data_IF_262532943388
#
_entry.id   IF_262532943388
#
_cell.length_a   1.000
_cell.length_b   1.000
_cell.length_c   1.000
_cell.angle_alpha   90.00
_cell.angle_beta   90.00
_cell.angle_gamma   90.00
#
_symmetry.space_group_name_H-M   'P 1'
#
loop_
_entity.id
_entity.type
_entity.pdbx_description
1 polymer ?
#
# COMPACT_ATOMS: atom_id res chain seq x y z
N UNK A 1 24.20 -11.80 -12.32
CA UNK A 1 23.27 -10.51 -11.79
C UNK A 1 24.27 -9.42 -12.09
N UNK A 2 23.49 -8.09 -11.77
CA UNK A 2 24.04 -6.90 -11.91
C UNK A 2 24.45 -6.86 -10.30
N UNK A 3 25.74 -6.05 -10.16
CA UNK A 3 25.87 -5.85 -8.51
C UNK A 3 24.79 -5.47 -7.69
N UNK A 4 24.87 -5.18 -6.57
CA UNK A 4 23.33 -4.47 -5.52
C UNK A 4 23.84 -3.08 -5.68
N UNK A 5 25.02 -2.91 -6.09
CA UNK A 5 25.09 -1.21 -6.24
C UNK A 5 24.49 -0.93 -7.44
N UNK A 6 24.54 -1.47 -8.81
CA UNK A 6 23.92 -1.43 -9.94
C UNK A 6 22.47 -1.09 -9.77
N UNK A 7 21.99 -2.87 -9.30
CA UNK A 7 20.33 -2.22 -8.83
C UNK A 7 19.81 -1.22 -8.26
N UNK A 8 20.02 -0.66 -6.86
CA UNK A 8 20.20 0.58 -6.51
C UNK A 8 20.09 1.85 -6.65
N UNK A 9 21.16 2.29 -8.02
CA UNK A 9 21.58 3.37 -8.76
C UNK A 9 20.33 3.03 -9.94
N UNK A 10 20.33 2.01 -10.56
CA UNK A 10 19.12 2.41 -12.06
C UNK A 10 18.01 2.15 -11.08
N UNK A 11 17.44 1.46 -10.31
CA UNK A 11 15.79 1.71 -9.23
C UNK A 11 15.91 3.06 -9.48
N UNK A 12 16.77 4.11 -8.43
CA UNK A 12 16.74 5.55 -7.82
C UNK A 12 17.16 6.86 -9.31
N UNK A 13 17.35 5.99 -10.42
CA UNK A 13 17.38 6.87 -11.40
C UNK A 13 15.99 6.85 -12.13
N UNK A 14 15.41 5.54 -11.91
CA UNK A 14 14.23 5.43 -12.85
C UNK A 14 13.32 5.65 -11.79
N UNK A 15 13.32 6.04 -10.44
CA UNK A 15 12.43 6.40 -9.01
C UNK A 15 12.44 8.08 -9.80
N UNK A 16 13.71 8.32 -9.58
CA UNK A 16 13.57 10.22 -9.88
C UNK A 16 12.94 10.48 -11.18
N UNK A 17 13.11 9.73 -12.00
CA UNK A 17 12.54 9.96 -13.61
C UNK A 17 10.74 9.79 -13.52
N UNK A 18 10.31 8.64 -12.91
CA UNK A 18 8.74 8.55 -12.44
C UNK A 18 8.31 9.57 -11.37
N UNK A 19 9.78 9.96 -10.45
CA UNK A 19 8.49 11.32 -9.34
C UNK A 19 8.70 12.29 -10.28
N UNK A 20 9.42 13.02 -11.04
CA UNK A 20 9.45 13.95 -12.30
C UNK A 20 8.25 13.71 -13.05
N UNK A 21 7.71 12.81 -14.18
CA UNK A 21 6.88 12.11 -14.74
C UNK A 21 5.09 12.64 -14.51
N UNK A 22 5.53 11.76 -12.40
CA UNK A 22 4.61 12.22 -12.12
C UNK A 22 3.87 13.73 -11.73
N UNK A 23 4.85 14.41 -11.27
CA UNK A 23 4.94 15.72 -11.03
C UNK A 23 4.71 16.66 -11.79
N UNK A 24 4.76 16.52 -13.28
CA UNK A 24 4.85 17.06 -14.48
C UNK A 24 3.69 16.79 -14.98
N UNK A 25 3.02 15.77 -15.28
CA UNK A 25 2.26 15.35 -16.06
C UNK A 25 1.07 15.14 -15.65
N UNK A 26 0.79 14.43 -14.18
CA UNK A 26 -0.18 14.18 -13.20
C UNK A 26 -0.33 14.98 -12.06
N UNK A 27 0.19 15.78 -12.29
CA UNK A 27 0.09 17.19 -11.52
C UNK A 27 -0.19 17.02 -9.83
N UNK A 28 0.29 15.70 -9.50
CA UNK A 28 0.82 14.77 -8.06
C UNK A 28 1.54 15.87 -7.20
N UNK A 29 0.76 15.80 -5.71
CA UNK A 29 1.89 16.60 -5.16
C UNK A 29 3.08 16.21 -4.48
N UNK A 30 3.87 17.35 -4.69
CA UNK A 30 5.49 16.71 -4.81
C UNK A 30 5.52 15.75 -3.30
N UNK A 31 5.53 15.53 -2.29
CA UNK A 31 5.53 14.70 -1.04
C UNK A 31 4.97 13.13 -2.18
N UNK A 32 3.93 13.03 -2.49
CA UNK A 32 3.33 11.51 -3.11
C UNK A 32 4.57 11.22 -4.37
N UNK A 33 5.12 12.63 -5.15
CA UNK A 33 5.86 12.06 -6.36
C UNK A 33 7.50 11.75 -5.30
N UNK A 34 7.81 11.83 -4.39
CA UNK A 34 9.12 11.79 -3.89
C UNK A 34 8.89 9.92 -3.20
N UNK A 35 8.11 10.07 -2.26
CA UNK A 35 7.48 8.33 -1.75
C UNK A 35 7.27 7.93 -2.81
N UNK A 36 6.86 7.84 -4.00
CA UNK A 36 6.34 6.96 -4.86
C UNK A 36 8.02 6.49 -5.77
N UNK A 37 9.37 7.99 -6.25
CA UNK A 37 10.03 7.47 -6.45
C UNK A 37 11.05 6.85 -5.37
N UNK A 38 11.30 6.76 -3.96
CA UNK A 38 11.68 5.84 -2.90
C UNK A 38 11.03 4.90 -3.29
N UNK A 39 9.71 4.36 -3.71
CA UNK A 39 9.16 3.14 -3.53
C UNK A 39 9.79 1.85 -4.94
N UNK A 40 10.04 3.06 -5.96
CA UNK A 40 10.80 2.32 -7.28
C UNK A 40 11.68 1.98 -6.88
N UNK A 41 12.94 2.98 -5.90
CA UNK A 41 13.77 2.39 -5.95
C UNK A 41 14.36 0.82 -4.08
N UNK A 42 12.84 1.50 -3.73
CA UNK A 42 13.16 -0.26 -2.70
C UNK A 42 12.66 -1.08 -3.60
N UNK A 43 11.87 -1.12 -4.02
CA UNK A 43 11.28 -2.59 -4.33
C UNK A 43 12.20 -2.67 -5.60
N UNK A 44 12.55 -2.20 -6.45
CA UNK A 44 13.92 -2.41 -7.14
C UNK A 44 14.92 -3.39 -6.22
N UNK A 45 14.95 -3.32 -4.79
CA UNK A 45 16.04 -4.33 -4.28
C UNK A 45 14.98 -5.67 -3.95
N UNK A 46 13.91 -5.59 -3.73
CA UNK A 46 12.72 -6.76 -3.08
C UNK A 46 12.91 -8.43 -3.97
N UNK A 47 13.34 -8.30 -5.10
CA UNK A 47 13.75 -9.45 -5.90
C UNK A 47 14.67 -10.10 -4.97
N UNK A 48 16.20 -9.41 -4.93
CA UNK A 48 17.41 -9.66 -3.82
C UNK A 48 16.89 -10.21 -3.02
N UNK A 49 16.15 -9.85 -2.19
CA UNK A 49 15.48 -10.65 -1.22
C UNK A 49 15.53 -11.64 -0.66
N UNK A 50 15.43 -12.29 -1.62
CA UNK A 50 15.03 -14.14 -1.95
C UNK A 50 16.78 -14.45 -1.82
N UNK A 51 17.68 -13.97 -1.80
CA UNK A 51 19.35 -14.46 -1.78
C UNK A 51 20.11 -14.06 -0.82
N UNK A 52 20.84 -15.12 -0.67
CA UNK A 52 21.76 -15.62 0.77
C UNK A 52 22.84 -14.57 0.75
N UNK A 53 22.39 -12.85 0.27
CA UNK A 53 23.24 -12.09 0.43
C UNK A 53 22.92 -11.25 2.07
N UNK A 54 24.01 -12.08 3.05
CA UNK A 54 23.59 -12.29 4.02
C UNK A 54 23.62 -10.55 4.89
N UNK A 55 23.82 -9.41 4.21
CA UNK A 55 24.35 -8.15 4.57
C UNK A 55 23.32 -7.15 3.80
N UNK A 56 23.39 -6.96 2.66
CA UNK A 56 22.28 -5.80 1.87
C UNK A 56 20.80 -6.49 2.15
N UNK A 57 20.59 -7.91 2.08
CA UNK A 57 18.83 -7.89 2.06
C UNK A 57 18.45 -8.02 3.39
N UNK A 58 19.28 -7.78 4.81
CA UNK A 58 19.02 -7.74 6.22
C UNK A 58 18.55 -6.10 6.52
N UNK A 59 20.18 -5.36 5.85
CA UNK A 59 19.74 -3.87 5.95
C UNK A 59 18.63 -3.58 4.82
N UNK A 60 18.14 -4.42 3.97
CA UNK A 60 16.76 -3.52 3.12
C UNK A 60 15.48 -3.99 3.78
N UNK A 61 15.79 -5.13 4.44
CA UNK A 61 14.02 -5.92 5.45
C UNK A 61 14.22 -4.51 6.49
N UNK A 62 15.41 -4.62 7.12
CA UNK A 62 15.57 -3.81 8.67
C UNK A 62 14.90 -2.51 8.30
N UNK A 63 14.98 -1.92 6.70
CA UNK A 63 14.59 -0.60 6.11
C UNK A 63 12.93 -0.51 5.94
N UNK A 64 12.97 -1.83 5.16
CA UNK A 64 11.44 -1.43 4.70
C UNK A 64 10.50 -1.54 6.76
N UNK A 65 10.82 -2.52 7.55
CA UNK A 65 10.23 -2.77 8.50
C UNK A 65 10.20 -1.70 9.43
N UNK A 66 11.03 -0.52 8.98
CA UNK A 66 10.66 0.67 9.83
C UNK A 66 9.76 1.90 8.83
N UNK A 67 9.98 1.36 7.06
CA UNK A 67 9.28 2.14 6.62
C UNK A 67 7.82 2.30 6.57
N UNK A 68 7.35 0.71 6.37
CA UNK A 68 6.28 0.15 5.93
C UNK A 68 5.09 0.26 7.24
N UNK A 69 5.24 0.11 8.11
CA UNK A 69 4.31 1.02 9.52
C UNK A 69 4.41 2.25 9.37
N UNK A 70 5.48 3.22 9.22
CA UNK A 70 4.93 4.76 8.94
C UNK A 70 3.50 5.48 7.79
N UNK A 71 3.98 4.51 6.80
CA UNK A 71 3.35 4.43 5.46
C UNK A 71 1.95 3.91 5.67
N UNK A 72 1.56 3.09 6.20
CA UNK A 72 0.38 2.51 7.05
C UNK A 72 -0.51 2.95 8.00
N UNK A 73 0.18 4.21 8.56
CA UNK A 73 -0.05 4.55 9.90
C UNK A 73 -1.29 5.84 9.55
N UNK A 74 -1.23 6.42 8.06
CA UNK A 74 -2.27 6.94 7.61
C UNK A 74 -3.55 6.25 7.88
N UNK A 75 -3.41 4.89 6.81
CA UNK A 75 -4.81 4.05 7.09
C UNK A 75 -5.10 3.59 8.50
N UNK A 76 -4.38 3.02 9.11
CA UNK A 76 -4.67 2.92 10.27
C UNK A 76 -5.18 3.99 11.30
N UNK A 77 -4.78 5.12 11.07
CA UNK A 77 -5.49 6.79 11.58
C UNK A 77 -6.86 6.53 11.13
N UNK A 78 -7.07 6.46 9.70
CA UNK A 78 -8.20 6.65 8.76
C UNK A 78 -9.21 5.24 9.31
N UNK A 79 -9.21 4.44 9.80
CA UNK A 79 -9.79 3.37 10.61
C UNK A 79 -9.93 3.62 12.15
N UNK A 80 -9.71 4.87 12.33
CA UNK A 80 -10.52 5.30 13.48
C UNK A 80 -9.43 4.51 15.04
N UNK A 81 -8.16 4.48 14.90
CA UNK A 81 -7.50 4.20 15.88
C UNK A 81 -6.61 4.92 17.08
N UNK A 82 -6.38 4.83 18.43
CA UNK A 82 -6.03 5.83 18.96
C UNK A 82 -4.64 5.63 19.21
N UNK A 83 -3.64 6.77 19.39
CA UNK A 83 -2.70 6.92 19.13
C UNK A 83 -2.13 5.65 20.55
N UNK A 84 -2.63 5.19 20.73
CA UNK A 84 -1.99 4.44 22.09
C UNK A 84 -2.32 2.97 21.53
N UNK A 85 -3.14 2.90 20.53
CA UNK A 85 -3.81 1.48 19.51
C UNK A 85 -2.55 1.58 18.59
N UNK A 86 -1.72 2.21 17.51
CA UNK A 86 -1.30 3.11 16.33
C UNK A 86 0.04 2.38 16.79
N UNK A 87 0.31 2.75 18.48
CA UNK A 87 2.08 2.14 19.00
C UNK A 87 1.63 0.59 18.78
N UNK A 88 0.73 0.40 19.96
CA UNK A 88 0.56 -1.08 20.12
C UNK A 88 0.97 -1.80 18.79
N UNK A 89 0.30 -1.32 17.94
CA UNK A 89 0.44 -2.01 16.09
C UNK A 89 1.38 -2.24 15.46
N UNK A 90 2.11 -0.62 15.49
CA UNK A 90 3.67 -0.23 15.02
C UNK A 90 4.46 -1.17 15.67
N UNK A 91 4.59 -1.10 17.09
CA UNK A 91 5.99 -1.82 17.00
C UNK A 91 6.07 -3.52 17.16
N UNK A 92 4.52 -4.17 17.35
CA UNK A 92 4.56 -5.46 16.50
C UNK A 92 4.88 -5.39 14.91
N UNK A 93 4.13 -4.87 14.18
CA UNK A 93 4.65 -4.77 12.65
C UNK A 93 5.90 -4.90 12.34
N UNK A 94 6.79 -3.55 12.70
CA UNK A 94 8.22 -3.96 13.04
C UNK A 94 9.15 -4.99 13.21
N UNK A 95 8.58 -5.80 14.02
CA UNK A 95 8.96 -7.01 14.53
C UNK A 95 8.56 -8.09 13.75
N UNK A 96 7.52 -8.20 13.44
CA UNK A 96 7.10 -9.09 12.15
C UNK A 96 7.69 -8.94 11.13
N UNK A 97 8.02 -7.92 10.12
CA UNK A 97 8.18 -7.23 8.89
C UNK A 97 10.02 -7.93 9.15
N UNK A 98 10.70 -7.31 10.35
CA UNK A 98 12.42 -7.39 10.48
C UNK A 98 12.74 -8.41 10.64
N UNK A 99 11.89 -10.06 11.45
CA UNK A 99 11.92 -11.13 12.35
C UNK A 99 11.43 -12.36 11.53
N UNK A 100 10.09 -12.36 11.30
CA UNK A 100 9.50 -13.13 10.58
C UNK A 100 9.47 -13.10 8.87
N UNK A 101 9.39 -12.17 8.15
CA UNK A 101 9.25 -12.29 6.77
C UNK A 101 10.48 -12.74 6.29
N UNK A 102 11.72 -11.69 7.01
CA UNK A 102 13.04 -12.10 6.39
C UNK A 102 13.24 -13.43 6.67
N UNK A 103 13.03 -14.41 7.92
CA UNK A 103 13.26 -15.89 7.82
C UNK A 103 12.24 -16.76 7.37
N UNK A 104 11.19 -16.35 6.95
CA UNK A 104 9.99 -16.40 5.73
C UNK A 104 10.17 -16.66 4.23
N UNK A 105 11.03 -15.57 3.89
CA UNK A 105 11.47 -15.59 2.72
C UNK A 105 12.70 -16.67 2.28
N UNK A 106 13.66 -16.73 3.44
CA UNK A 106 14.83 -17.79 3.55
C UNK A 106 14.11 -18.82 3.35
N UNK A 107 13.03 -19.23 4.05
CA UNK A 107 12.40 -20.50 4.39
C UNK A 107 12.01 -21.15 3.20
N UNK A 108 11.46 -20.25 2.13
CA UNK A 108 10.17 -20.79 1.00
C UNK A 108 10.78 -20.10 -0.23
N UNK A 109 11.63 -19.36 0.18
CA UNK A 109 11.96 -18.66 -1.65
C UNK A 109 13.28 -19.29 -1.78
N UNK A 110 13.67 -19.89 -2.75
CA UNK A 110 14.38 -20.21 -3.91
C UNK A 110 14.67 -19.07 -4.27
N UNK A 111 16.34 -19.06 -4.73
CA UNK A 111 16.47 -17.69 -5.61
C UNK A 111 16.47 -18.11 -7.02
N UNK A 112 16.00 -16.90 -7.29
CA UNK A 112 15.63 -17.07 -9.59
C UNK A 112 14.44 -18.09 -9.15
N UNK A 113 13.65 -18.40 -8.07
CA UNK A 113 12.50 -19.21 -8.00
C UNK A 113 10.99 -18.27 -8.64
N UNK A 114 10.07 -18.83 -8.12
CA UNK A 114 9.03 -17.86 -8.45
C UNK A 114 9.08 -16.18 -7.91
N UNK A 115 10.02 -15.81 -6.63
CA UNK A 115 9.97 -14.86 -6.54
C UNK A 115 10.91 -13.54 -8.33
N UNK A 116 11.42 -14.22 -8.54
CA UNK A 116 11.81 -13.32 -9.58
C UNK A 116 10.87 -14.11 -10.72
N UNK A 117 9.66 -13.51 -10.84
CA UNK A 117 8.40 -13.84 -11.88
C UNK A 117 7.31 -12.71 -12.01
N UNK A 118 6.98 -12.80 -13.22
CA UNK A 118 5.64 -11.64 -13.57
C UNK A 118 4.55 -11.57 -12.48
N UNK A 119 3.84 -12.84 -12.04
CA UNK A 119 3.06 -12.77 -10.47
C UNK A 119 3.76 -12.05 -9.18
N UNK A 120 5.05 -11.92 -9.42
CA UNK A 120 6.21 -11.30 -7.72
C UNK A 120 5.48 -10.63 -8.45
N UNK A 121 6.10 -9.15 -9.57
CA UNK A 121 5.64 -8.44 -9.48
C UNK A 121 4.10 -7.77 -9.28
N UNK A 122 3.30 -8.01 -9.78
CA UNK A 122 1.50 -8.08 -9.32
C UNK A 122 1.24 -8.11 -7.78
N UNK A 123 2.04 -9.81 -7.24
CA UNK A 123 1.77 -9.71 -5.46
C UNK A 123 2.63 -8.19 -4.65
N UNK A 124 3.58 -7.95 -5.47
CA UNK A 124 4.29 -6.77 -4.95
C UNK A 124 3.39 -5.35 -4.97
N UNK A 125 2.62 -5.27 -6.04
CA UNK A 125 1.79 -4.35 -6.70
C UNK A 125 0.99 -4.31 -5.51
N UNK A 126 0.50 -5.58 -5.05
CA UNK A 126 -1.00 -5.36 -4.52
C UNK A 126 -0.77 -4.94 -3.18
N UNK A 127 0.43 -6.13 -2.37
CA UNK A 127 1.10 -5.52 -1.72
C UNK A 127 1.17 -4.01 -0.68
N UNK A 128 1.98 -3.02 -2.45
CA UNK A 128 1.97 -1.97 -2.18
C UNK A 128 0.89 -1.37 -2.14
N UNK A 129 -0.30 -1.48 -2.75
CA UNK A 129 -2.07 -0.94 -2.71
C UNK A 129 -2.31 -1.17 -1.37
N UNK A 130 -2.40 -2.31 -0.96
CA UNK A 130 -3.03 -2.71 -0.06
C UNK A 130 -2.75 -1.88 1.88
N UNK A 131 -1.01 -1.41 1.54
CA UNK A 131 -0.63 -0.35 2.14
C UNK A 131 -0.46 0.44 2.17
N UNK A 132 -0.38 1.45 1.25
CA UNK A 132 -0.92 2.60 0.56
C UNK A 132 -2.44 3.20 0.94
N UNK A 133 -2.28 4.49 1.17
CA UNK A 133 -3.56 5.09 1.68
C UNK A 133 -5.05 4.81 1.17
N UNK A 134 -6.17 4.93 1.69
CA UNK A 134 -7.29 4.29 1.13
C UNK A 134 -7.79 5.79 0.57
N UNK A 135 -7.51 7.08 0.63
CA UNK A 135 -8.61 8.56 0.25
C UNK A 135 -8.30 9.28 -0.74
N UNK A 136 -6.98 8.67 -1.55
CA UNK A 136 -6.65 9.21 -2.38
C UNK A 136 -6.27 8.42 -3.59
N UNK A 137 -7.41 8.30 -4.37
CA UNK A 137 -7.05 6.45 -5.12
C UNK A 137 -6.26 7.23 -6.61
N UNK A 138 -6.44 8.15 -7.04
CA UNK A 138 -5.01 8.55 -8.19
C UNK A 138 -3.81 8.34 -7.51
N UNK A 139 -3.70 8.84 -6.13
CA UNK A 139 -1.63 9.03 -5.67
C UNK A 139 -1.64 7.65 -5.37
N UNK A 140 -2.55 6.67 -4.52
CA UNK A 140 -2.19 5.01 -4.44
C UNK A 140 -2.18 4.52 -5.18
N UNK A 141 -2.58 4.49 -6.62
CA UNK A 141 -2.85 3.80 -7.79
C UNK A 141 -1.08 4.35 -8.56
N UNK A 142 -0.75 5.76 -8.67
CA UNK A 142 0.29 5.83 -8.72
C UNK A 142 1.57 5.65 -8.11
N UNK A 143 1.45 5.47 -6.54
CA UNK A 143 2.24 4.32 -5.75
C UNK A 143 2.40 2.99 -6.20
N UNK A 144 1.26 2.22 -6.43
CA UNK A 144 1.42 1.00 -6.64
C UNK A 144 1.85 0.68 -7.44
N UNK A 145 2.03 1.34 -8.64
CA UNK A 145 2.45 1.45 -9.90
C UNK A 145 4.11 1.35 -9.66
N UNK A 146 4.64 2.55 -8.98
CA UNK A 146 5.78 3.13 -8.59
C UNK A 146 6.77 1.60 -7.76
N UNK A 147 5.78 0.70 -7.12
CA UNK A 147 6.25 -0.43 -7.14
C UNK A 147 6.68 -1.68 -7.42
N UNK A 148 5.51 -1.84 -8.22
CA UNK A 148 5.63 -2.62 -9.50
C UNK A 148 6.96 -1.97 -10.88
N UNK A 149 6.54 -0.62 -10.85
CA UNK A 149 8.10 -0.30 -11.75
C UNK A 149 9.44 -0.74 -11.37
N UNK A 150 9.86 -0.25 -9.89
CA UNK A 150 10.72 -0.71 -9.13
C UNK A 150 11.03 -2.53 -9.08
N UNK A 151 10.35 -3.23 -9.21
CA UNK A 151 10.23 -4.82 -9.11
C UNK A 151 10.97 -4.72 -10.48
N UNK A 152 9.90 -4.53 -11.44
CA UNK A 152 10.20 -4.44 -12.97
C UNK A 152 11.61 -4.63 -13.52
N UNK A 153 11.94 -3.01 -12.62
CA UNK A 153 13.56 -2.53 -13.33
C UNK A 153 14.41 -3.38 -13.08
N UNK A 154 14.67 -4.37 -11.63
CA UNK A 154 15.28 -5.11 -11.36
C UNK A 154 15.01 -6.46 -12.49
N UNK A 155 14.23 -7.13 -12.34
CA UNK A 155 13.32 -8.01 -13.24
C UNK A 155 14.77 -7.62 -14.78
N UNK A 156 14.17 -6.48 -15.27
CA UNK A 156 14.72 -6.26 -16.33
C UNK A 156 15.96 -5.83 -16.76
N UNK A 157 16.58 -5.48 -15.39
CA UNK A 157 18.07 -5.36 -15.64
C UNK A 157 18.90 -6.87 -15.50
N UNK A 158 18.33 -7.73 -14.49
CA UNK A 158 19.20 -8.98 -14.52
C UNK A 158 18.89 -9.84 -15.87
N UNK A 159 17.79 -9.76 -16.37
CA UNK A 159 17.74 -10.31 -17.86
C UNK A 159 18.77 -9.82 -18.80
N UNK A 160 18.75 -8.18 -18.89
CA UNK A 160 19.53 -7.99 -19.79
C UNK A 160 21.05 -7.84 -19.10
N UNK A 161 21.85 -7.87 -17.75
CA UNK A 161 23.01 -8.75 -17.77
C UNK A 161 23.48 -10.05 -17.43
N UNK A 162 22.29 -10.74 -18.27
CA UNK A 162 22.52 -12.22 -18.68
C UNK A 162 23.00 -12.43 -19.57
N UNK A 163 22.89 -11.69 -20.91
CA UNK A 163 23.47 -11.37 -22.34
C UNK A 163 24.71 -10.80 -21.78
N UNK A 164 25.85 -11.55 -22.57
CA UNK A 164 26.94 -10.97 -22.77
C UNK A 164 27.53 -10.69 -23.83
N UNK A 165 28.21 -9.58 -24.02
CA UNK A 165 28.79 -8.67 -25.19
C UNK A 165 30.25 -8.55 -25.55
N UNK A 166 30.84 -9.23 -24.34
CA UNK A 166 32.50 -8.71 -24.86
C UNK A 166 33.01 -9.92 -25.49
N UNK A 167 32.16 -10.89 -26.13
CA UNK A 167 32.80 -11.64 -27.47
C UNK A 167 32.42 -11.24 -28.34
N UNK A 168 33.48 -12.01 -29.77
CA UNK A 168 32.70 -11.54 -30.93
C UNK A 168 31.33 -12.06 -31.42
N UNK A 169 30.77 -13.00 -31.43
CA UNK A 169 29.64 -13.43 -30.51
C UNK A 169 28.81 -13.21 -29.85
N UNK A 170 27.67 -12.61 -29.49
CA UNK A 170 27.03 -12.61 -28.19
C UNK A 170 26.35 -13.87 -27.53
N UNK A 171 26.80 -13.99 -26.23
CA UNK A 171 26.58 -15.05 -25.59
C UNK A 171 25.56 -15.38 -24.57
N UNK A 172 24.65 -16.28 -24.43
CA UNK A 172 23.19 -16.26 -23.64
C UNK A 172 24.07 -16.97 -22.53
N UNK A 173 23.63 -16.06 -20.76
CA UNK A 173 23.57 -17.29 -19.93
C UNK A 173 22.81 -18.18 -19.89
N UNK A 174 22.86 -19.43 -19.32
CA UNK A 174 21.82 -20.38 -19.04
C UNK A 174 20.66 -19.74 -17.82
N UNK A 175 20.85 -18.10 -17.47
CA UNK A 175 19.73 -17.30 -16.85
C UNK A 175 18.67 -16.45 -17.77
N UNK A 176 19.62 -16.46 -18.93
CA UNK A 176 18.73 -15.49 -20.08
C UNK A 176 16.97 -16.06 -20.14
N UNK A 177 15.92 -15.25 -19.85
CA UNK A 177 14.69 -16.07 -20.27
C UNK A 177 13.69 -16.05 -18.60
N UNK A 178 14.29 -16.32 -17.90
CA UNK A 178 14.18 -16.42 -16.35
C UNK A 178 13.64 -15.56 -15.33
N UNK A 179 13.57 -14.30 -15.16
CA UNK A 179 13.11 -13.26 -14.66
C UNK A 179 11.38 -13.01 -15.15
N UNK A 180 11.48 -13.48 -16.22
CA UNK A 180 9.88 -12.89 -16.76
C UNK A 180 9.18 -13.79 -16.88
N UNK A 181 9.09 -15.04 -16.26
CA UNK A 181 8.55 -16.68 -16.23
C UNK A 181 7.18 -16.30 -15.69
N UNK A 182 6.31 -16.83 -15.99
CA UNK A 182 4.61 -17.06 -15.60
C UNK A 182 5.07 -18.35 -14.87
N UNK A 183 5.91 -19.60 -14.60
CA UNK A 183 5.48 -20.59 -14.12
C UNK A 183 6.81 -21.25 -13.73
N UNK A 184 7.22 -21.93 -12.96
CA UNK A 184 8.43 -22.68 -12.26
C UNK A 184 7.91 -23.97 -12.29
N UNK A 185 9.38 -24.57 -12.28
CA UNK A 185 9.24 -26.20 -12.51
C UNK A 185 9.00 -26.95 -11.17
N UNK A 186 8.88 -26.25 -9.57
CA UNK A 186 8.22 -26.84 -8.85
C UNK A 186 7.02 -26.63 -8.88
N UNK A 187 5.74 -27.17 -8.67
CA UNK A 187 4.42 -27.05 -9.10
C UNK A 187 3.93 -26.20 -7.92
N UNK A 188 4.69 -26.92 -6.54
CA UNK A 188 3.88 -25.96 -4.87
C UNK A 188 4.61 -24.62 -5.05
N UNK A 189 6.27 -24.45 -5.18
CA UNK A 189 5.67 -22.93 -5.41
C UNK A 189 5.40 -22.12 -6.71
N UNK A 190 4.89 -22.70 -7.54
CA UNK A 190 3.95 -21.71 -8.77
C UNK A 190 2.74 -21.96 -7.82
N UNK A 191 2.20 -23.00 -6.98
CA UNK A 191 0.62 -23.19 -6.49
C UNK A 191 0.34 -22.02 -5.39
N UNK A 192 1.73 -21.91 -4.90
CA UNK A 192 1.51 -20.98 -3.59
C UNK A 192 1.15 -19.36 -4.47
N UNK A 193 2.61 -19.36 -5.06
CA UNK A 193 2.46 -18.07 -5.43
C UNK A 193 1.31 -17.52 -6.24
N UNK A 194 0.62 -18.36 -6.81
CA UNK A 194 -0.98 -17.99 -7.39
C UNK A 194 -1.90 -17.98 -6.34
N UNK A 195 -1.32 -18.70 -5.44
CA UNK A 195 -2.41 -18.50 -4.22
C UNK A 195 -2.37 -17.16 -3.43
N UNK A 196 -1.41 -17.19 -3.27
CA UNK A 196 -1.10 -15.79 -2.70
C UNK A 196 -1.45 -14.64 -3.36
N UNK A 197 -1.87 -14.89 -5.03
CA UNK A 197 -2.32 -13.95 -5.85
C UNK A 197 -3.25 -13.56 -5.94
N UNK A 198 -4.01 -14.56 -5.77
CA UNK A 198 -5.95 -14.64 -5.52
C UNK A 198 -5.74 -14.13 -4.30
N UNK A 199 -5.46 -14.61 -3.44
CA UNK A 199 -5.43 -13.77 -1.74
C UNK A 199 -5.39 -12.46 -1.66
N UNK A 200 -4.59 -12.10 -2.09
CA UNK A 200 -4.01 -10.61 -2.25
C UNK A 200 -5.06 -9.82 -3.25
N UNK A 201 -5.32 -10.32 -4.42
CA UNK A 201 -6.59 -9.85 -5.68
C UNK A 201 -8.02 -10.20 -4.59
N UNK A 202 -8.22 -10.87 -3.71
CA UNK A 202 -9.52 -10.60 -3.21
C UNK A 202 -9.62 -9.94 -2.22
N UNK A 203 -8.05 -8.97 -1.51
CA UNK A 203 -8.23 -8.67 -0.37
C UNK A 203 -8.31 -7.07 -1.35
N UNK A 204 -7.51 -6.93 -2.07
CA UNK A 204 -7.59 -5.45 -3.21
C UNK A 204 -8.74 -5.27 -3.94
N UNK A 205 -9.52 -6.25 -4.51
CA UNK A 205 -11.24 -6.37 -4.38
C UNK A 205 -11.92 -5.91 -3.36
N UNK A 206 -11.68 -6.49 -2.25
CA UNK A 206 -12.75 -6.18 -0.94
C UNK A 206 -12.36 -4.44 -0.58
N UNK A 207 -10.68 -3.96 -0.65
CA UNK A 207 -10.73 -2.50 -0.44
C UNK A 207 -10.77 -1.61 -1.04
N UNK A 208 -10.81 -1.82 -2.85
CA UNK A 208 -10.80 -0.91 -3.69
C UNK A 208 -12.34 -0.40 -4.13
N UNK A 209 -12.20 0.78 -3.94
CA UNK A 209 -12.95 1.60 -4.30
C UNK A 209 -14.63 1.38 -5.43
N UNK A 210 -15.57 1.90 -5.38
CA UNK A 210 -16.68 1.71 -6.68
C UNK A 210 -16.15 1.62 -7.96
N UNK A 211 -15.00 2.83 -8.04
CA UNK A 211 -14.84 3.22 -9.51
C UNK A 211 -13.80 2.25 -10.03
N UNK A 212 -12.55 1.91 -9.51
CA UNK A 212 -11.57 1.12 -9.22
C UNK A 212 -11.71 -0.48 -9.42
N UNK A 213 -13.45 -0.84 -8.80
CA UNK A 213 -14.16 -2.02 -9.21
C UNK A 213 -14.38 -2.53 -10.25
N UNK A 214 -15.09 -0.78 -10.84
CA UNK A 214 -15.53 -0.57 -12.35
C UNK A 214 -14.48 -0.78 -13.44
N UNK A 215 -13.35 -0.41 -13.15
CA UNK A 215 -12.41 0.07 -14.12
C UNK A 215 -12.23 -1.52 -14.02
N UNK A 216 -12.00 -2.52 -12.81
CA UNK A 216 -11.34 -3.64 -13.35
C UNK A 216 -12.29 -4.86 -13.90
N UNK A 217 -13.84 -4.70 -13.27
CA UNK A 217 -14.70 -5.16 -14.07
C UNK A 217 -14.95 -4.91 -15.75
N UNK A 218 -14.27 -3.61 -16.24
CA UNK A 218 -14.55 -3.53 -17.46
C UNK A 218 -12.94 -3.94 -18.40
N UNK A 219 -12.02 -4.50 -17.48
CA UNK A 219 -10.77 -5.35 -18.37
C UNK A 219 -11.27 -6.57 -18.01
N UNK A 220 -11.58 -7.21 -17.22
CA UNK A 220 -12.20 -8.58 -16.84
C UNK A 220 -13.37 -8.93 -17.72
N UNK A 221 -13.88 -9.17 -18.65
CA UNK A 221 -14.87 -9.75 -19.82
C UNK A 221 -16.16 -10.43 -18.51
N UNK A 222 -16.93 -10.09 -18.09
CA UNK A 222 -17.69 -10.79 -16.92
C UNK A 222 -18.13 -11.81 -16.90
N UNK A 223 -17.22 -12.72 -16.59
CA UNK A 223 -17.92 -14.09 -15.93
C UNK A 223 -19.49 -13.80 -15.23
N UNK A 224 -19.94 -12.78 -15.06
CA UNK A 224 -21.45 -12.56 -14.65
C UNK A 224 -22.07 -12.79 -15.85
N UNK A 225 -22.03 -12.67 -17.39
CA UNK A 225 -22.76 -12.32 -18.48
C UNK A 225 -22.38 -14.07 -18.61
N UNK A 226 -21.67 -15.14 -18.32
CA UNK A 226 -21.81 -16.41 -18.82
C UNK A 226 -22.97 -16.85 -17.74
N UNK A 227 -23.06 -16.40 -16.15
CA UNK A 227 -23.82 -16.79 -15.18
C UNK A 227 -25.35 -16.74 -15.60
N UNK A 228 -25.82 -15.73 -16.10
CA UNK A 228 -27.00 -14.87 -16.55
C UNK A 228 -27.70 -15.39 -17.85
N UNK A 229 -26.41 -15.78 -19.06
CA UNK A 229 -26.49 -16.50 -19.67
C UNK A 229 -27.72 -18.22 -19.40
N UNK A 230 -27.21 -18.74 -18.95
CA UNK A 230 -27.78 -20.14 -18.56
C UNK A 230 -28.73 -20.01 -17.83
N UNK A 231 -29.18 -19.18 -16.57
CA UNK A 231 -30.63 -18.77 -16.03
C UNK A 231 -31.89 -17.91 -17.22
N UNK A 232 -31.35 -17.32 -17.75
CA UNK A 232 -32.48 -16.71 -19.46
C UNK A 232 -32.35 -17.87 -19.81
N UNK A 233 -31.50 -18.61 -20.48
CA UNK A 233 -31.56 -19.60 -21.34
C UNK A 233 -32.69 -20.84 -20.97
N UNK A 234 -32.65 -21.44 -19.52
CA UNK A 234 -33.25 -22.16 -18.99
C UNK A 234 -34.62 -21.64 -18.61
N UNK A 235 -35.52 -20.15 -18.77
CA UNK A 235 -36.65 -20.07 -18.47
C UNK A 235 -37.41 -19.78 -19.65
N UNK A 236 -36.29 -19.61 -20.87
CA UNK A 236 -36.92 -19.46 -21.98
C UNK A 236 -37.59 -20.73 -22.85
N UNK A 237 -37.12 -21.71 -21.77
CA UNK A 237 -37.51 -23.05 -22.73
C UNK A 237 -38.67 -24.23 -21.69
N UNK A 238 -39.61 -23.09 -21.06
CA UNK A 238 -40.94 -23.51 -20.88
C UNK A 238 -42.51 -22.87 -21.61
N UNK A 239 -42.15 -23.36 -22.56
CA UNK A 239 -44.32 -23.34 -23.61
C UNK A 239 -44.83 -22.76 -22.84
N UNK A 240 -45.95 -21.34 -23.36
CA UNK A 240 -46.89 -21.29 -22.56
C UNK A 240 -47.85 -22.03 -22.42
N UNK A 241 -48.18 -22.81 -21.19
CA UNK A 241 -49.65 -23.17 -20.81
C UNK A 241 -50.43 -22.29 -21.67
N UNK A 242 -51.49 -22.87 -22.40
CA UNK A 242 -52.56 -22.15 -22.92
C UNK A 242 -54.09 -22.42 -22.29
N UNK A 243 -54.57 -21.51 -21.27
CA UNK A 243 -55.76 -21.49 -20.79
C UNK A 243 -56.84 -21.19 -21.39
N UNK A 244 -58.05 -21.68 -21.31
CA UNK A 244 -59.20 -21.24 -22.74
C UNK A 244 -59.74 -19.81 -22.00
N UNK A 245 -59.86 -18.70 -22.65
CA UNK A 245 -60.38 -17.47 -22.78
C UNK A 245 -62.25 -17.95 -22.60
N UNK A 246 -62.61 -17.48 -21.61
CA UNK A 246 -64.22 -17.70 -20.75
C UNK A 246 -64.29 -16.55 -20.17
N UNK A 247 -65.47 -15.37 -20.88
CA UNK A 247 -66.55 -14.87 -20.79
C UNK A 247 -66.68 -13.57 -19.44
N UNK A 248 -66.26 -12.28 -19.54
CA UNK A 248 -66.99 -11.00 -19.26
C UNK A 248 -68.32 -11.15 -18.11
N UNK A 249 -68.28 -11.23 -17.12
CA UNK A 249 -69.47 -10.34 -16.38
C UNK A 249 -68.74 -9.14 -15.32
N UNK A 250 -69.26 -8.24 -15.32
CA UNK A 250 -69.40 -7.01 -13.89
C UNK A 250 -69.54 -7.31 -13.12
N UNK A 251 -69.01 -7.08 -12.08
CA UNK A 251 -69.40 -6.90 -10.66
C UNK A 251 -68.53 -5.62 -10.16
N UNK A 252 -69.20 -4.60 -9.95
CA UNK A 252 -68.36 -3.19 -9.03
C UNK A 252 -68.28 -3.85 -7.82
N UNK A 253 -66.81 -3.32 -7.03
CA UNK A 253 -66.44 -2.86 -5.87
C UNK A 253 -66.58 -1.50 -5.75
N UNK A 254 -66.95 -1.31 -4.42
CA UNK A 254 -67.12 0.20 -4.03
C UNK A 254 -65.53 1.09 -3.49
N UNK A 255 -65.54 2.61 -3.64
CA UNK A 255 -64.81 3.04 -3.32
C UNK A 255 -64.14 3.66 -1.89
N UNK A 256 -63.47 2.86 -1.58
CA UNK A 256 -62.74 2.98 0.11
C UNK A 256 -62.14 5.30 0.60
N UNK A 257 -63.35 5.57 0.28
CA UNK A 257 -62.86 7.08 0.93
C UNK A 257 -62.24 7.41 1.99
N UNK A 258 -60.57 7.72 2.04
CA UNK A 258 -60.24 7.97 3.40
C UNK A 258 -61.03 9.48 4.41
N UNK A 259 -61.04 9.37 5.73
CA UNK A 259 -61.60 10.15 6.48
C UNK A 259 -60.92 11.66 6.52
N UNK A 260 -61.57 12.45 7.00
CA UNK A 260 -61.14 13.91 6.91
C UNK A 260 -60.27 14.64 7.89
N UNK A 261 -59.09 15.15 7.36
CA UNK A 261 -58.34 16.23 7.90
C UNK A 261 -59.04 17.12 8.79
N UNK A 262 -58.33 17.26 10.29
CA UNK A 262 -59.28 18.29 10.60
C UNK A 262 -58.37 19.50 10.96
N UNK A 263 -58.68 20.68 9.93
CA UNK A 263 -58.01 22.28 10.82
C UNK A 263 -57.77 22.41 12.17
N UNK A 264 -56.55 22.68 12.67
CA UNK A 264 -56.52 22.88 14.20
C UNK A 264 -55.74 24.33 14.05
N UNK A 265 -55.42 25.16 12.77
CA UNK A 265 -55.12 26.75 12.86
C UNK A 265 -56.73 27.43 13.19
N UNK A 266 -56.80 27.92 14.37
CA UNK A 266 -56.94 29.54 15.24
C UNK A 266 -56.71 29.22 16.27
N UNK A 267 -56.04 30.31 16.88
CA UNK A 267 -55.59 30.79 18.12
C UNK A 267 -56.84 31.58 19.17
N UNK A 268 -56.03 32.27 20.31
CA UNK A 268 -55.89 33.14 20.72
C UNK A 268 -54.36 33.14 21.44
N UNK A 269 -54.19 34.80 21.06
CA UNK A 269 -53.23 35.47 21.87
C UNK A 269 -53.06 35.54 23.50
N UNK A 270 -52.00 35.06 24.15
CA UNK A 270 -51.68 35.11 25.74
C UNK A 270 -50.37 35.92 26.23
N UNK A 271 -50.25 37.47 26.32
CA UNK A 271 -48.93 37.53 26.24
C UNK A 271 -48.52 36.78 27.85
N UNK A 272 -47.41 36.90 27.69
CA UNK A 272 -46.47 36.49 29.04
C UNK A 272 -45.26 36.15 28.56
N UNK A 273 -43.91 37.03 29.02
CA UNK A 273 -42.73 37.27 27.96
C UNK A 273 -41.94 36.03 28.78
N UNK A 274 -41.21 35.16 28.05
CA UNK A 274 -40.34 34.22 28.22
C UNK A 274 -39.07 34.46 27.42
N UNK A 275 -38.10 35.01 27.50
CA UNK A 275 -37.04 35.32 26.20
C UNK A 275 -36.36 34.12 26.21
N UNK A 276 -35.80 33.77 24.88
CA UNK A 276 -35.07 32.55 24.78
C UNK A 276 -33.60 32.61 25.20
N UNK A 277 -33.20 31.71 25.76
CA UNK A 277 -31.70 31.81 26.30
C UNK A 277 -30.77 31.59 25.38
N UNK A 278 -29.82 32.70 24.77
CA UNK A 278 -28.95 31.97 23.81
C UNK A 278 -27.90 31.50 23.65
N UNK A 279 -27.46 30.12 23.71
CA UNK A 279 -26.64 29.56 24.25
C UNK A 279 -25.11 29.95 23.89
N UNK A 280 -24.92 31.11 23.58
CA UNK A 280 -23.38 31.42 22.94
C UNK A 280 -23.37 33.12 23.73
N UNK A 281 -24.14 33.18 25.30
CA UNK A 281 -23.97 34.76 25.70
C UNK A 281 -23.51 34.11 27.53
N UNK A 282 -22.24 33.89 27.45
CA UNK A 282 -21.24 33.77 28.75
C UNK A 282 -19.72 33.33 27.96
N UNK A 283 -19.22 34.31 27.88
CA UNK A 283 -17.42 34.59 28.06
C UNK A 283 -17.46 35.45 28.99
N UNK A 284 -17.26 34.82 30.12
CA UNK A 284 -16.71 35.05 31.22
C UNK A 284 -15.32 35.77 30.85
N UNK A 285 -14.58 36.76 31.17
CA UNK A 285 -13.20 37.18 30.88
C UNK A 285 -12.75 36.04 32.25
N UNK A 286 -11.45 35.50 31.38
CA UNK A 286 -9.90 34.43 32.10
C UNK A 286 -9.07 35.59 33.04
N UNK A 287 -8.97 35.06 34.23
CA UNK A 287 -7.97 35.76 34.83
C UNK A 287 -6.95 36.08 34.46
N UNK A 288 -5.97 36.97 34.48
CA UNK A 288 -4.39 36.86 33.93
C UNK A 288 -3.25 36.20 34.25
N UNK A 289 -2.75 35.96 33.37
CA UNK A 289 -2.00 34.51 32.80
C UNK A 289 -0.96 34.81 34.42
N UNK A 290 -0.53 33.82 35.06
CA UNK A 290 0.53 33.71 35.66
C UNK A 290 1.47 32.78 34.92
N UNK A 291 2.65 33.97 34.64
CA UNK A 291 3.70 33.61 33.93
C UNK A 291 4.02 32.50 34.47
N UNK A 292 4.36 30.76 34.02
CA UNK A 292 5.08 29.90 34.67
C UNK A 292 6.82 30.21 34.40
N UNK A 293 7.00 30.38 35.81
CA UNK A 293 8.65 30.51 35.74
C UNK A 293 9.50 28.73 35.91
N UNK A 294 10.10 28.50 35.18
CA UNK A 294 11.28 27.15 35.78
C UNK A 294 11.65 27.28 37.19
N UNK A 295 11.73 26.41 37.67
CA UNK A 295 13.21 26.36 38.77
C UNK A 295 14.39 26.32 38.46
N UNK A 296 15.33 27.05 38.63
CA UNK A 296 16.42 27.28 38.69
C UNK A 296 16.89 25.63 39.17
N UNK A 297 18.27 25.69 38.35
CA UNK A 297 18.66 24.24 38.44
C UNK A 297 20.17 24.71 39.60
N UNK A 298 19.77 24.13 40.31
CA UNK A 298 21.37 24.65 41.22
C UNK A 298 22.97 24.09 40.47
N UNK A 299 22.58 23.39 39.80
CA UNK A 299 24.05 22.73 39.34
C UNK A 299 24.30 23.36 38.51
N UNK A 300 24.51 24.32 37.68
CA UNK A 300 24.57 24.98 36.51
C UNK A 300 25.46 26.07 37.15
N UNK A 301 27.12 25.57 37.98
CA UNK A 301 27.83 27.10 38.00
C UNK A 301 28.92 26.58 37.44
N UNK A 302 29.29 26.80 36.05
CA UNK A 302 30.57 26.64 35.68
C UNK A 302 30.64 27.10 34.24
N UNK A 303 31.55 28.84 34.26
CA UNK A 303 32.18 29.39 33.17
C UNK A 303 32.37 28.70 31.94
N UNK A 304 31.88 29.54 30.64
CA UNK A 304 32.55 29.60 29.34
C UNK A 304 34.09 29.44 29.39
N UNK A 305 34.61 28.68 28.95
CA UNK A 305 35.96 29.18 27.81
C UNK A 305 36.60 28.17 27.33
N UNK A 306 36.94 28.79 25.99
CA UNK A 306 38.38 27.56 25.46
C UNK A 306 38.10 26.46 24.57
N UNK A 307 37.61 26.08 23.61
CA UNK A 307 37.83 25.55 22.45
C UNK A 307 38.47 25.89 21.45
N UNK A 308 40.16 26.28 21.45
CA UNK A 308 40.98 26.27 20.54
C UNK A 308 42.22 25.37 20.90
N UNK A 309 42.55 24.66 19.74
CA UNK A 309 43.93 23.76 19.74
C UNK A 309 43.57 22.53 19.68
N UNK A 310 43.40 21.18 19.51
CA UNK A 310 45.08 20.70 19.13
C UNK A 310 44.94 20.03 18.07
N UNK A 311 45.69 20.53 16.46
CA UNK A 311 46.06 19.71 15.35
C UNK A 311 47.50 18.94 15.57
N UNK A 312 47.65 17.73 15.13
CA UNK A 312 48.66 16.81 15.12
C UNK A 312 50.03 16.89 15.78
N UNK A 313 49.85 15.20 15.76
CA UNK A 313 51.22 14.49 15.82
C UNK A 313 50.81 13.12 15.08
N UNK A 314 51.90 12.38 14.53
CA UNK A 314 51.82 11.59 13.61
C UNK A 314 52.24 10.20 14.22
N UNK A 315 52.54 8.90 13.95
CA UNK A 315 53.27 7.68 14.11
C UNK A 315 53.18 6.97 14.83
N UNK A 316 52.45 5.83 14.21
CA UNK A 316 52.82 4.16 13.99
C UNK A 316 52.60 3.31 13.59
N UNK A 317 53.27 2.89 12.59
CA UNK A 317 53.18 1.77 11.50
C UNK A 317 53.21 0.30 12.40
N UNK A 318 53.04 -0.56 11.28
CA UNK A 318 51.84 -1.56 11.67
C UNK A 318 52.77 -3.18 11.94
N UNK A 319 51.69 -4.17 13.60
CA UNK A 319 52.47 -4.93 13.66
C UNK A 319 51.15 -6.27 13.35
N UNK A 320 51.97 -6.97 12.86
CA UNK A 320 51.59 -8.18 12.23
C UNK A 320 50.82 -9.12 13.41
N UNK A 321 49.28 -9.77 13.33
CA UNK A 321 48.63 -10.93 13.58
C UNK A 321 48.08 -11.85 12.97
N UNK A 322 48.37 -12.90 12.49
CA UNK A 322 47.85 -14.19 11.85
C UNK A 322 47.28 -14.98 13.14
N UNK A 323 46.37 -15.85 12.32
CA UNK A 323 46.08 -17.23 12.83
C UNK A 323 44.97 -16.94 13.75
N UNK A 324 43.65 -17.18 14.06
CA UNK A 324 43.31 -18.81 12.85
C UNK A 324 42.65 -19.49 14.25
N UNK A 325 41.31 -19.79 14.53
CA UNK A 325 40.37 -20.35 15.05
C UNK A 325 39.08 -20.69 14.22
N UNK A 326 38.89 -22.46 13.84
CA UNK A 326 38.50 -23.20 14.11
C UNK A 326 36.66 -22.95 14.21
#
# INVERSE_FOLDING_TARGET
MAGFQTHIGVAAAVGTGYAYWGYYTLQMPVPTCLLAGGFVTIAGMMPDLDSDSGIPARETITFAAAIIPMILMNRLISSGLSAEQLVLVGIPLYLFIRFAIGTLLKRFTIHRGMFHSIPAIAIAGMIGFLICDADIHGARIYKTIAVMLGYTTHLVLDEIWSVNLNGAVPTLKKSFGTALKFFSNDPTATSATYGMLLLLGLFVLRDASPEVKQRMAGFVPSISALATNETSQKSAAIPPRNSPQGKSSRETSPIIEPPPVRDWARTPSRSTGDQPIDPWSQSAPLPPSQRWIPPRDPTKNRSSDTWSEVRKSDEFAPDHFSNGWR
#
